data_IF_468584385624
#
_entry.id   IF_468584385624
#
_cell.length_a   1.000
_cell.length_b   1.000
_cell.length_c   1.000
_cell.angle_alpha   90.00
_cell.angle_beta   90.00
_cell.angle_gamma   90.00
#
_symmetry.space_group_name_H-M   'P 1'
#
loop_
_entity.id
_entity.type
_entity.pdbx_description
1 polymer ?
#
# COMPACT_ATOMS: atom_id res chain seq x y z
N UNK A 1 0.97 -27.04 5.81
CA UNK A 1 0.87 -25.97 6.91
C UNK A 1 -0.29 -26.55 8.78
N UNK A 2 -0.28 -26.82 9.45
CA UNK A 2 -0.77 -27.43 10.42
C UNK A 2 -1.87 -25.52 10.60
N UNK A 3 -3.15 -25.89 10.97
CA UNK A 3 -4.12 -24.72 10.39
C UNK A 3 -4.15 -24.15 12.42
N UNK A 4 -2.99 -24.08 12.88
CA UNK A 4 -3.01 -23.45 14.84
C UNK A 4 -3.06 -21.82 14.89
N UNK A 5 -3.73 -21.30 13.20
CA UNK A 5 -3.67 -19.72 13.54
C UNK A 5 -5.41 -19.13 14.15
N UNK A 6 -5.01 -18.34 15.18
CA UNK A 6 -6.87 -17.62 15.87
C UNK A 6 -6.85 -16.86 15.30
N UNK A 7 -8.18 -16.07 15.32
CA UNK A 7 -8.35 -15.29 14.96
C UNK A 7 -7.66 -13.52 14.74
N UNK A 8 -7.65 -12.98 14.08
CA UNK A 8 -7.01 -11.65 14.35
C UNK A 8 -5.16 -12.20 14.76
N UNK A 9 -4.74 -13.45 14.53
CA UNK A 9 -3.86 -13.58 14.67
C UNK A 9 -2.55 -13.27 13.84
N UNK A 10 -2.86 -13.26 11.86
CA UNK A 10 -2.57 -12.53 11.06
C UNK A 10 -3.00 -11.89 10.04
N UNK A 11 -3.44 -10.97 9.80
CA UNK A 11 -3.44 -9.98 9.28
C UNK A 11 -3.11 -9.27 7.70
N UNK A 12 -3.38 -9.29 6.87
CA UNK A 12 -3.56 -8.56 5.61
C UNK A 12 -3.57 -7.18 5.77
N UNK A 13 -2.89 -5.76 5.55
CA UNK A 13 -3.36 -4.66 5.64
C UNK A 13 -2.59 -3.48 3.65
N UNK A 14 -3.53 -2.95 3.16
CA UNK A 14 -3.04 -2.49 2.33
C UNK A 14 -4.01 -1.02 2.11
N UNK A 15 -3.13 -0.35 1.38
CA UNK A 15 -4.30 1.07 1.06
C UNK A 15 -4.87 0.95 -0.16
N UNK A 16 -6.66 1.36 0.26
CA UNK A 16 -7.54 1.55 -0.77
C UNK A 16 -7.35 3.08 -0.81
N UNK A 17 -8.23 3.43 -2.55
CA UNK A 17 -8.10 4.75 -2.36
C UNK A 17 -6.74 5.54 -3.46
N UNK A 18 -6.87 6.69 -3.43
CA UNK A 18 -5.63 7.73 -4.00
C UNK A 18 -6.66 8.00 -5.51
N UNK A 19 -7.78 7.60 -6.03
CA UNK A 19 -8.72 7.88 -6.62
C UNK A 19 -9.45 9.56 -6.62
N UNK A 20 -9.18 10.78 -7.42
CA UNK A 20 -9.95 11.67 -7.33
C UNK A 20 -11.64 11.42 -7.54
N UNK A 21 -12.22 11.65 -6.33
CA UNK A 21 -13.83 11.23 -6.75
C UNK A 21 -14.65 12.52 -7.30
N UNK A 22 -14.92 12.46 -8.22
CA UNK A 22 -16.03 13.57 -9.04
C UNK A 22 -17.10 13.72 -8.15
N UNK A 23 -17.64 12.93 -7.20
CA UNK A 23 -18.75 13.41 -6.18
C UNK A 23 -17.95 13.89 -4.75
N UNK A 24 -16.79 14.11 -4.93
CA UNK A 24 -16.81 14.83 -3.62
C UNK A 24 -17.45 16.04 -2.80
N UNK A 25 -17.85 17.29 -3.78
CA UNK A 25 -18.37 17.77 -3.49
C UNK A 25 -19.76 17.52 -3.49
N UNK A 26 -20.59 15.91 -3.58
CA UNK A 26 -22.07 15.79 -3.38
C UNK A 26 -22.42 15.41 -1.98
N UNK A 27 -21.43 15.65 -0.83
CA UNK A 27 -20.98 15.54 0.22
C UNK A 27 -21.02 16.38 1.29
N UNK A 28 -20.90 16.85 2.33
CA UNK A 28 -20.80 17.87 3.41
C UNK A 28 -19.49 17.07 3.72
N UNK A 29 -18.48 18.21 4.45
CA UNK A 29 -17.25 16.94 5.40
C UNK A 29 -17.71 16.33 6.41
N UNK A 30 -17.11 14.96 6.36
CA UNK A 30 -17.34 13.63 7.25
C UNK A 30 -17.27 14.36 8.47
N UNK A 31 -18.26 14.67 9.45
CA UNK A 31 -18.24 15.13 10.53
C UNK A 31 -17.93 13.94 11.50
N UNK A 32 -17.91 13.06 11.45
CA UNK A 32 -18.03 11.42 11.70
C UNK A 32 -18.41 10.12 11.35
N UNK A 33 -17.89 9.53 11.35
CA UNK A 33 -18.16 7.70 10.91
C UNK A 33 -16.65 6.99 11.37
N UNK A 34 -16.84 6.55 12.66
CA UNK A 34 -15.48 5.65 13.18
C UNK A 34 -14.78 6.58 13.94
N UNK A 35 -14.29 6.88 14.64
CA UNK A 35 -14.04 7.37 15.58
C UNK A 35 -12.06 8.04 15.51
N UNK A 36 -12.05 8.95 15.16
CA UNK A 36 -10.53 9.98 15.39
C UNK A 36 -9.99 10.14 13.87
N UNK A 37 -10.22 12.00 13.53
CA UNK A 37 -9.46 12.75 12.60
C UNK A 37 -7.87 12.24 13.26
N UNK A 38 -7.16 12.32 11.83
CA UNK A 38 -5.51 12.45 11.75
C UNK A 38 -5.70 13.27 10.60
N UNK A 39 -5.95 14.56 11.15
CA UNK A 39 -6.24 15.53 10.23
C UNK A 39 -7.23 17.08 10.59
N UNK A 40 -6.85 17.91 9.99
CA UNK A 40 -7.40 19.27 10.26
C UNK A 40 -9.70 19.30 9.90
N UNK A 41 -10.20 20.26 9.97
CA UNK A 41 -11.36 20.05 10.27
C UNK A 41 -11.95 19.98 9.15
N UNK A 42 -10.81 20.70 7.51
CA UNK A 42 -11.12 20.77 6.47
C UNK A 42 -11.28 19.84 5.23
N UNK A 43 -10.51 18.14 5.64
CA UNK A 43 -9.89 17.61 4.21
C UNK A 43 -10.72 16.46 4.18
N UNK A 44 -11.56 16.05 3.03
CA UNK A 44 -11.73 14.69 2.84
C UNK A 44 -10.47 13.40 2.87
N UNK A 45 -11.21 12.29 3.13
CA UNK A 45 -10.30 11.41 2.80
C UNK A 45 -9.92 11.01 1.77
N UNK A 46 -8.78 10.72 1.59
CA UNK A 46 -8.25 10.51 0.47
C UNK A 46 -7.84 8.75 0.33
N UNK A 47 -7.68 8.53 1.24
CA UNK A 47 -6.85 7.25 1.76
C UNK A 47 -8.08 6.32 2.66
N UNK A 48 -8.26 5.04 2.37
CA UNK A 48 -8.16 3.83 3.46
C UNK A 48 -7.54 2.79 3.43
N UNK A 49 -7.26 2.53 5.03
CA UNK A 49 -6.42 1.25 5.43
C UNK A 49 -7.16 0.23 5.53
N UNK A 50 -7.11 -0.73 4.40
CA UNK A 50 -7.86 -2.03 4.67
C UNK A 50 -7.33 -3.18 5.11
N UNK A 51 -7.81 -3.56 6.15
CA UNK A 51 -7.21 -4.49 7.54
C UNK A 51 -8.21 -5.79 6.89
N UNK A 52 -7.93 -6.46 6.36
CA UNK A 52 -7.76 -7.81 6.18
C UNK A 52 -7.74 -9.08 7.01
N UNK A 53 -8.64 -9.80 7.76
CA UNK A 53 -8.17 -11.01 8.49
C UNK A 53 -8.40 -11.99 7.42
N UNK A 54 -7.15 -12.99 7.21
CA UNK A 54 -6.52 -13.88 6.58
C UNK A 54 -7.26 -15.26 6.67
N UNK A 55 -7.54 -15.35 8.23
CA UNK A 55 -8.48 -16.79 8.56
C UNK A 55 -9.90 -16.48 8.53
N UNK A 56 -10.37 -15.21 9.13
CA UNK A 56 -11.98 -15.07 8.77
C UNK A 56 -12.64 -14.43 7.54
N UNK A 57 -11.37 -13.73 6.79
CA UNK A 57 -11.66 -13.25 5.78
C UNK A 57 -12.72 -11.87 5.82
N UNK A 58 -12.25 -11.05 7.40
CA UNK A 58 -13.22 -10.41 7.63
C UNK A 58 -12.66 -9.02 7.18
N UNK A 59 -13.43 -7.93 6.98
CA UNK A 59 -12.65 -6.40 6.33
C UNK A 59 -12.91 -5.28 7.12
N UNK A 60 -11.78 -4.57 7.14
CA UNK A 60 -11.88 -3.39 8.38
C UNK A 60 -11.94 -2.46 7.16
N UNK A 61 -12.34 -1.07 7.12
CA UNK A 61 -11.64 0.04 6.24
C UNK A 61 -11.59 0.97 7.37
N UNK A 62 -10.45 1.71 7.31
CA UNK A 62 -10.24 2.79 8.56
C UNK A 62 -9.88 4.08 8.02
N UNK A 63 -10.61 5.29 7.67
CA UNK A 63 -10.15 6.35 6.47
C UNK A 63 -8.85 6.99 6.93
N UNK A 64 -8.04 7.69 6.03
CA UNK A 64 -7.17 8.72 6.33
C UNK A 64 -6.69 9.90 5.17
N UNK A 65 -6.26 10.80 5.49
CA UNK A 65 -6.06 11.76 4.79
C UNK A 65 -4.61 11.14 3.95
N UNK A 66 -3.82 11.09 4.35
CA UNK A 66 -2.60 10.52 3.80
C UNK A 66 -2.23 8.93 3.77
N UNK A 67 -1.32 8.92 3.21
CA UNK A 67 -0.41 7.41 3.10
C UNK A 67 0.78 7.28 4.08
N UNK A 68 0.86 8.50 5.48
CA UNK A 68 1.93 8.31 6.18
C UNK A 68 2.21 7.43 7.38
N UNK A 69 3.58 7.01 7.04
CA UNK A 69 3.85 5.72 8.33
C UNK A 69 3.06 6.06 9.56
N UNK A 70 2.94 7.68 9.63
CA UNK A 70 2.22 8.19 11.15
C UNK A 70 0.97 7.76 11.23
N UNK A 71 0.16 7.85 9.95
CA UNK A 71 -1.46 7.62 9.79
C UNK A 71 -1.36 6.22 9.43
N UNK A 72 -0.50 4.91 9.17
CA UNK A 72 -0.52 3.60 8.87
C UNK A 72 -0.63 3.21 10.53
N UNK A 73 0.38 3.63 11.64
CA UNK A 73 0.54 3.84 12.69
C UNK A 73 -0.58 3.36 13.84
N UNK A 74 -1.34 4.97 13.69
CA UNK A 74 -2.20 5.54 14.20
C UNK A 74 -3.67 4.55 14.28
N UNK A 75 -3.71 4.37 12.76
CA UNK A 75 -4.86 3.77 12.54
C UNK A 75 -4.90 2.01 12.91
N UNK A 76 -3.80 1.15 12.80
CA UNK A 76 -4.00 0.11 12.98
C UNK A 76 -3.34 -0.24 14.32
N UNK A 77 -3.36 1.09 15.36
CA UNK A 77 -3.41 1.11 17.01
C UNK A 77 -4.87 0.81 17.15
N UNK A 78 -5.76 2.03 16.59
CA UNK A 78 -6.78 2.16 16.50
C UNK A 78 -7.59 0.55 16.41
N UNK A 79 -7.05 0.12 15.31
CA UNK A 79 -7.58 -1.35 15.14
C UNK A 79 -7.35 -2.50 16.26
N UNK A 80 -6.00 -2.62 17.01
CA UNK A 80 -5.60 -3.56 17.73
C UNK A 80 -6.54 -3.04 18.95
N UNK A 81 -6.78 -1.67 19.66
CA UNK A 81 -7.91 -1.28 20.63
C UNK A 81 -8.98 -1.92 20.32
N UNK A 82 -9.63 -2.14 19.34
CA UNK A 82 -10.75 -2.92 19.21
C UNK A 82 -10.70 -4.30 19.02
N UNK A 83 -10.07 -4.91 18.13
CA UNK A 83 -9.53 -6.68 17.84
C UNK A 83 -8.78 -6.89 18.70
N UNK A 84 -7.94 -6.46 19.53
CA UNK A 84 -7.05 -7.16 20.01
C UNK A 84 -5.52 -6.97 18.78
N UNK A 85 -4.25 -7.46 19.12
CA UNK A 85 -2.98 -7.39 18.78
C UNK A 85 -2.68 -8.55 17.63
N UNK A 86 -2.16 -8.04 16.36
CA UNK A 86 -1.88 -9.35 15.50
C UNK A 86 -0.49 -9.51 16.13
N UNK A 87 -0.42 -11.59 15.72
CA UNK A 87 1.04 -12.11 15.97
C UNK A 87 1.99 -11.75 14.31
N UNK A 88 0.78 -11.30 13.59
CA UNK A 88 1.68 -11.10 11.76
C UNK A 88 0.97 -9.87 11.23
N UNK A 89 1.53 -8.99 10.77
CA UNK A 89 0.78 -8.09 9.71
C UNK A 89 1.62 -8.33 8.38
N UNK A 90 0.89 -8.69 7.27
CA UNK A 90 1.34 -8.99 6.02
C UNK A 90 1.04 -7.81 5.04
N UNK A 91 2.28 -6.75 4.52
CA UNK A 91 1.85 -6.26 3.78
C UNK A 91 2.77 -6.13 2.09
N UNK A 92 2.89 -4.83 1.61
CA UNK A 92 3.61 -4.62 0.42
C UNK A 92 5.34 -4.07 1.18
N UNK A 93 5.70 -3.75 0.28
CA UNK A 93 6.86 -2.41 0.66
C UNK A 93 6.63 -1.17 0.58
N UNK A 94 5.50 -0.68 0.68
CA UNK A 94 4.93 0.56 0.72
C UNK A 94 5.88 1.11 1.78
N UNK A 95 5.85 2.58 1.31
CA UNK A 95 6.84 3.47 2.46
C UNK A 95 6.03 3.89 4.01
N UNK A 96 4.43 4.13 3.81
CA UNK A 96 4.08 3.62 5.12
C UNK A 96 4.10 2.95 5.94
N UNK A 97 4.54 1.53 5.07
CA UNK A 97 4.66 0.29 5.72
C UNK A 97 6.21 0.00 6.67
N UNK A 98 7.00 0.49 5.88
CA UNK A 98 8.38 0.25 5.99
C UNK A 98 8.80 1.64 6.55
N UNK A 99 8.28 2.62 6.88
CA UNK A 99 8.96 3.69 7.39
C UNK A 99 9.14 3.50 9.18
N UNK A 100 9.86 4.06 9.64
CA UNK A 100 10.67 3.77 11.09
C UNK A 100 9.49 4.20 11.92
N UNK A 101 8.31 5.11 11.77
CA UNK A 101 7.62 5.35 13.04
C UNK A 101 6.42 3.85 12.79
N UNK A 102 6.23 3.39 11.85
CA UNK A 102 4.86 2.13 12.31
C UNK A 102 5.85 0.66 12.60
N UNK A 103 7.15 0.58 11.33
CA UNK A 103 8.11 -0.47 11.99
C UNK A 103 8.57 -0.10 13.95
N UNK A 104 8.63 0.95 13.73
CA UNK A 104 9.37 0.66 15.11
C UNK A 104 8.11 0.81 16.09
N UNK A 105 6.74 0.88 16.12
CA UNK A 105 5.92 1.10 17.00
C UNK A 105 5.26 -0.93 16.95
N UNK A 106 5.41 -1.12 15.83
CA UNK A 106 4.74 -2.81 15.40
C UNK A 106 6.44 -3.66 16.40
N UNK A 107 7.56 -2.98 16.23
CA UNK A 107 8.25 -3.44 17.10
C UNK A 107 8.35 -3.57 18.74
N UNK A 108 8.01 -2.19 18.91
CA UNK A 108 6.99 -2.23 20.78
C UNK A 108 6.23 -3.29 21.14
N UNK A 109 5.33 -3.08 20.33
CA UNK A 109 4.09 -3.92 20.25
C UNK A 109 4.39 -5.45 20.04
N UNK A 110 5.69 -6.20 19.77
CA UNK A 110 5.91 -7.29 19.57
C UNK A 110 5.30 -7.70 18.60
N UNK A 111 4.32 -7.17 17.48
CA UNK A 111 3.90 -7.28 16.45
C UNK A 111 5.00 -7.62 15.18
N UNK A 112 4.87 -8.82 14.59
CA UNK A 112 5.62 -9.10 13.54
C UNK A 112 5.48 -8.83 11.84
N UNK A 113 6.42 -7.94 11.17
CA UNK A 113 5.68 -7.36 9.84
C UNK A 113 6.31 -8.39 9.10
N UNK A 114 6.17 -8.68 7.95
CA UNK A 114 6.16 -9.20 6.73
C UNK A 114 5.84 -8.63 6.01
N UNK A 115 6.64 -8.40 4.75
CA UNK A 115 6.64 -7.57 3.68
C UNK A 115 6.38 -8.69 2.43
N UNK A 116 5.86 -7.99 1.31
CA UNK A 116 6.00 -9.14 0.55
C UNK A 116 7.05 -8.27 -0.67
N UNK A 117 7.83 -9.68 -1.47
CA UNK A 117 8.83 -9.01 -2.56
C UNK A 117 8.07 -8.31 -3.05
N UNK A 118 8.91 -7.02 -3.80
CA UNK A 118 8.50 -6.60 -4.76
C UNK A 118 8.05 -6.71 -6.03
N UNK A 119 7.39 -6.58 -6.55
CA UNK A 119 6.98 -7.36 -8.50
C UNK A 119 6.11 -8.65 -8.20
N UNK A 120 5.39 -9.11 -6.86
CA UNK A 120 5.14 -10.19 -6.66
C UNK A 120 3.08 -10.14 -6.34
N UNK A 121 2.43 -9.02 -7.17
CA UNK A 121 1.05 -9.01 -6.60
C UNK A 121 0.48 -10.04 -6.24
N UNK A 122 0.32 -11.59 -7.19
CA UNK A 122 -0.04 -12.91 -6.78
C UNK A 122 0.30 -13.40 -5.53
N UNK A 123 0.84 -13.04 -4.59
CA UNK A 123 1.30 -13.31 -3.32
C UNK A 123 0.56 -12.44 -2.36
N UNK A 124 -0.20 -11.77 -3.05
CA UNK A 124 -1.40 -10.38 -2.32
C UNK A 124 -2.89 -10.61 -3.24
N UNK A 125 -2.88 -11.80 -3.67
CA UNK A 125 -4.33 -11.93 -4.13
C UNK A 125 -5.44 -12.42 -3.67
N UNK A 126 -5.32 -12.19 -2.61
CA UNK A 126 -6.41 -12.59 -1.58
C UNK A 126 -6.76 -11.09 -1.40
N UNK A 127 -6.17 -10.23 -0.87
CA UNK A 127 -6.34 -8.73 -0.62
C UNK A 127 -6.46 -7.66 -2.16
N UNK A 128 -5.84 -7.94 -3.11
CA UNK A 128 -6.22 -7.27 -4.37
C UNK A 128 -7.54 -8.23 -5.13
N UNK A 129 -8.22 -9.40 -4.76
CA UNK A 129 -9.62 -9.45 -4.98
C UNK A 129 -10.43 -9.05 -4.53
N UNK A 130 -10.08 -8.83 -3.06
CA UNK A 130 -11.20 -8.12 -1.96
C UNK A 130 -10.93 -6.59 -2.62
N UNK A 131 -9.93 -5.93 -2.96
CA UNK A 131 -10.46 -4.99 -3.47
C UNK A 131 -10.84 -4.42 -4.77
N UNK A 132 -10.81 -5.32 -5.80
CA UNK A 132 -11.70 -5.78 -7.19
C UNK A 132 -12.96 -5.80 -6.63
N UNK A 133 -13.40 -6.57 -5.46
CA UNK A 133 -14.81 -6.75 -5.13
C UNK A 133 -15.25 -5.61 -4.49
N UNK A 134 -14.56 -4.85 -3.63
CA UNK A 134 -14.81 -3.39 -2.75
C UNK A 134 -15.29 -2.58 -4.00
N UNK A 135 -14.54 -2.32 -5.15
CA UNK A 135 -14.57 -1.39 -6.15
C UNK A 135 -16.09 -1.61 -6.85
N UNK A 136 -16.12 -3.08 -7.18
CA UNK A 136 -17.41 -3.41 -7.62
C UNK A 136 -18.83 -3.03 -7.04
N UNK A 137 -18.56 -3.17 -5.77
CA UNK A 137 -19.76 -2.71 -4.49
C UNK A 137 -20.01 -1.18 -4.94
N UNK A 138 -19.23 -0.29 -4.05
CA UNK A 138 -19.17 1.04 -4.94
C UNK A 138 -19.18 1.14 -5.96
N UNK A 139 -19.14 0.95 -7.07
CA UNK A 139 -20.10 1.53 -8.40
C UNK A 139 -21.06 1.09 -8.30
N UNK A 140 -21.82 -0.21 -8.03
CA UNK A 140 -22.75 -1.01 -8.08
C UNK A 140 -24.07 0.21 -7.12
N UNK A 141 -23.48 0.12 -5.74
CA UNK A 141 -23.86 1.97 -4.96
C UNK A 141 -24.06 3.12 -5.64
N UNK A 142 -22.95 3.13 -6.13
CA UNK A 142 -23.36 4.67 -7.07
C UNK A 142 -24.29 4.73 -7.89
N UNK A 143 -24.57 3.53 -8.76
CA UNK A 143 -25.51 3.35 -10.12
C UNK A 143 -26.76 3.15 -9.29
N UNK A 144 -26.71 2.57 -8.18
CA UNK A 144 -28.32 2.37 -7.50
C UNK A 144 -28.57 3.94 -7.15
N UNK A 145 -28.09 4.53 -6.44
CA UNK A 145 -27.87 6.35 -6.13
C UNK A 145 -28.29 6.81 -7.44
N UNK A 146 -27.61 6.71 -8.23
CA UNK A 146 -28.18 7.40 -9.91
C UNK A 146 -29.60 6.67 -10.23
N UNK A 147 -29.23 5.43 -10.28
CA UNK A 147 -30.89 4.89 -10.59
C UNK A 147 -32.59 5.42 -9.48
N UNK A 148 -31.96 5.87 -8.84
CA UNK A 148 -33.07 6.33 -7.56
C UNK A 148 -33.19 8.24 -8.26
N UNK A 149 -32.35 8.33 -8.68
CA UNK A 149 -32.82 10.44 -9.38
C UNK A 149 -31.62 10.86 -8.14
N UNK A 150 -30.55 10.15 -7.14
CA UNK A 150 -29.72 11.27 -6.26
C UNK A 150 -28.66 11.21 -6.97
N UNK A 151 -27.94 12.35 -6.11
CA UNK A 151 -26.61 11.98 -6.66
C UNK A 151 -25.54 11.14 -6.00
N UNK A 152 -24.94 10.70 -6.57
CA UNK A 152 -23.80 9.70 -6.04
C UNK A 152 -23.07 10.59 -5.10
N UNK A 153 -22.55 9.74 -4.01
CA UNK A 153 -21.84 10.46 -3.00
C UNK A 153 -20.25 9.69 -3.33
N UNK A 154 -19.57 10.42 -2.53
CA UNK A 154 -18.01 9.55 -2.77
C UNK A 154 -17.85 8.69 -1.83
N UNK A 155 -16.80 7.63 -2.81
CA UNK A 155 -15.92 6.49 -2.31
C UNK A 155 -16.62 5.66 -0.90
N UNK A 156 -15.87 6.95 -0.37
CA UNK A 156 -15.86 6.22 0.77
C UNK A 156 -16.30 6.05 1.99
N UNK A 157 -17.57 6.89 1.72
CA UNK A 157 -19.26 7.00 1.72
C UNK A 157 -19.70 5.84 1.86
N UNK A 158 -19.26 5.01 1.00
CA UNK A 158 -19.97 3.51 0.81
C UNK A 158 -19.24 2.52 1.83
N UNK A 159 -17.75 2.47 1.92
CA UNK A 159 -17.14 1.97 2.69
C UNK A 159 -17.87 0.83 4.11
N UNK A 160 -18.14 1.54 4.99
CA UNK A 160 -18.66 0.90 6.08
C UNK A 160 -19.68 0.57 5.67
N UNK A 161 -20.66 0.45 4.88
CA UNK A 161 -21.68 0.07 4.74
C UNK A 161 -21.25 -1.72 3.65
N UNK A 162 -20.25 -1.50 2.77
CA UNK A 162 -19.79 -2.46 1.86
C UNK A 162 -18.68 -3.72 3.12
N UNK A 163 -18.06 -3.08 3.80
CA UNK A 163 -17.86 -4.12 5.26
C UNK A 163 -18.67 -4.72 5.68
N UNK A 164 -19.81 -4.10 6.34
CA UNK A 164 -20.81 -4.57 7.17
C UNK A 164 -21.57 -5.60 6.12
N UNK A 165 -21.61 -5.41 4.91
CA UNK A 165 -22.49 -6.34 4.18
C UNK A 165 -21.38 -7.52 3.47
N UNK A 166 -20.19 -7.57 3.71
CA UNK A 166 -18.93 -8.41 3.60
C UNK A 166 -18.89 -9.04 4.56
N UNK A 167 -19.06 -8.48 5.48
CA UNK A 167 -18.70 -9.25 6.80
C UNK A 167 -19.45 -10.50 7.20
N UNK A 168 -21.28 -9.74 6.61
CA UNK A 168 -22.39 -10.52 7.05
C UNK A 168 -22.80 -11.31 6.29
N UNK A 169 -22.37 -11.46 5.16
CA UNK A 169 -22.51 -12.34 3.82
C UNK A 169 -21.89 -13.81 3.76
N UNK A 170 -22.71 -14.67 4.01
CA UNK A 170 -22.23 -16.25 3.87
C UNK A 170 -21.20 -16.50 2.43
N UNK A 171 -20.44 -17.04 2.73
CA UNK A 171 -19.05 -17.28 2.16
C UNK A 171 -19.14 -18.40 1.67
N UNK A 172 -18.99 -19.40 0.26
CA UNK A 172 -19.15 -20.19 -0.01
C UNK A 172 -18.16 -21.41 0.39
N UNK A 173 -17.00 -20.45 0.02
CA UNK A 173 -15.30 -20.50 0.48
C UNK A 173 -15.37 -20.69 2.05
N UNK A 174 -15.86 -20.06 3.11
CA UNK A 174 -15.97 -20.21 4.16
C UNK A 174 -17.01 -21.41 4.92
N UNK A 175 -17.71 -22.37 4.08
CA UNK A 175 -18.49 -23.32 3.89
C UNK A 175 -19.60 -22.62 4.40
N UNK A 176 -20.30 -21.77 3.79
CA UNK A 176 -21.65 -21.12 4.03
C UNK A 176 -22.10 -20.50 5.21
N UNK A 177 -21.03 -19.99 6.25
CA UNK A 177 -20.49 -19.23 7.19
C UNK A 177 -20.47 -17.69 6.72
N UNK A 178 -20.92 -16.90 7.58
CA UNK A 178 -19.90 -15.45 7.16
C UNK A 178 -18.78 -15.26 8.11
N UNK A 179 -17.76 -14.03 7.79
CA UNK A 179 -16.84 -14.05 7.98
C UNK A 179 -16.94 -13.43 9.39
N UNK A 180 -17.80 -12.74 9.95
CA UNK A 180 -18.29 -12.19 11.51
C UNK A 180 -18.80 -13.20 12.55
N UNK A 181 -19.49 -14.25 11.77
CA UNK A 181 -20.36 -15.60 12.29
C UNK A 181 -18.75 -16.58 13.21
N UNK A 182 -17.61 -16.52 12.35
CA UNK A 182 -15.80 -16.76 12.55
C UNK A 182 -15.51 -16.13 13.76
N UNK A 183 -15.49 -14.72 13.81
CA UNK A 183 -14.92 -13.24 14.24
C UNK A 183 -15.57 -13.56 15.77
N UNK A 184 -17.37 -13.65 15.90
CA UNK A 184 -17.75 -13.39 17.13
C UNK A 184 -18.76 -14.32 18.00
N UNK A 185 -18.49 -15.66 16.96
CA UNK A 185 -19.33 -16.66 17.43
C UNK A 185 -21.17 -16.61 17.58
N UNK A 186 -21.39 -15.06 17.49
CA UNK A 186 -22.70 -14.78 17.22
C UNK A 186 -23.13 -14.31 15.91
N UNK A 187 -24.04 -14.28 15.19
CA UNK A 187 -24.80 -13.56 14.33
C UNK A 187 -24.73 -12.30 14.59
N UNK A 188 -23.95 -11.31 14.27
CA UNK A 188 -23.89 -9.68 14.29
C UNK A 188 -25.72 -9.91 13.81
N UNK A 189 -26.78 -9.09 14.54
CA UNK A 189 -27.84 -8.43 14.34
C UNK A 189 -27.64 -7.30 13.40
N UNK A 190 -28.68 -8.78 11.56
CA UNK A 190 -28.93 -7.21 10.73
C UNK A 190 -30.09 -6.47 11.30
N UNK A 191 -29.88 -5.06 11.04
CA UNK A 191 -31.51 -4.78 11.07
C UNK A 191 -32.75 -5.25 11.38
N UNK A 192 -33.21 -4.98 12.59
CA UNK A 192 -34.50 -6.00 13.43
C UNK A 192 -35.37 -6.04 11.68
N UNK A 193 -36.00 -4.93 10.91
CA UNK A 193 -36.34 -5.37 9.75
C UNK A 193 -36.21 -6.07 8.82
N UNK A 194 -34.82 -6.52 8.94
CA UNK A 194 -34.41 -7.66 8.13
C UNK A 194 -34.03 -9.06 8.49
N UNK A 195 -34.57 -9.13 10.04
CA UNK A 195 -34.92 -10.39 10.78
C UNK A 195 -36.29 -10.52 11.05
N UNK A 196 -36.57 -11.75 11.28
CA UNK A 196 -37.97 -12.79 11.91
C UNK A 196 -38.49 -12.11 12.91
N UNK A 197 -39.45 -11.56 13.07
CA UNK A 197 -39.45 -11.12 14.18
C UNK A 197 -38.97 -12.40 15.59
N UNK A 198 -38.59 -11.50 16.44
CA UNK A 198 -38.18 -12.77 17.90
C UNK A 198 -38.53 -11.63 19.14
N UNK A 199 -39.87 -11.93 19.50
CA UNK A 199 -39.85 -11.44 20.80
C UNK A 199 -38.66 -10.95 21.10
N UNK A 200 -38.68 -10.27 22.17
CA UNK A 200 -38.04 -9.69 23.29
C UNK A 200 -37.62 -10.86 24.28
N UNK A 201 -37.02 -11.08 25.34
CA UNK A 201 -36.75 -11.90 26.62
C UNK A 201 -37.45 -11.02 27.29
N UNK A 202 -38.69 -12.10 27.86
CA UNK A 202 -39.60 -11.31 28.74
C UNK A 202 -39.18 -10.78 29.93
N UNK A 203 -38.24 -10.91 30.42
CA UNK A 203 -37.14 -10.26 31.53
C UNK A 203 -36.55 -8.79 30.68
N UNK A 204 -36.34 -8.55 29.86
CA UNK A 204 -35.55 -7.61 29.26
C UNK A 204 -37.15 -6.85 28.96
N UNK A 205 -38.05 -7.27 28.14
CA UNK A 205 -39.25 -6.34 28.08
C UNK A 205 -40.01 -5.85 29.40
N UNK A 206 -39.84 -6.48 30.33
CA UNK A 206 -40.49 -6.67 31.89
C UNK A 206 -39.39 -5.17 31.68
N UNK A 207 -38.16 -5.23 32.04
CA UNK A 207 -36.97 -4.06 32.37
C UNK A 207 -37.37 -2.95 31.33
N UNK A 208 -37.04 -3.18 30.42
CA UNK A 208 -37.72 -2.24 29.34
C UNK A 208 -38.96 -1.23 29.41
N UNK A 209 -40.18 -1.69 29.62
CA UNK A 209 -41.48 -1.08 30.27
C UNK A 209 -41.10 -0.57 31.71
N UNK A 210 -40.47 -1.27 32.64
CA UNK A 210 -40.36 -0.99 33.76
C UNK A 210 -39.27 0.74 33.87
N UNK A 211 -38.28 1.02 32.88
CA UNK A 211 -37.22 1.73 32.70
C UNK A 211 -37.35 2.78 31.61
N UNK A 212 -38.37 2.62 30.57
CA UNK A 212 -38.36 2.99 29.25
C UNK A 212 -39.75 2.95 28.54
N UNK A 213 -40.73 4.24 29.02
CA UNK A 213 -41.40 4.59 27.88
C UNK A 213 -40.96 5.30 26.63
N UNK A 214 -40.60 4.43 25.67
CA UNK A 214 -39.86 5.30 24.36
C UNK A 214 -41.00 6.52 23.84
N UNK A 215 -40.41 7.29 23.88
CA UNK A 215 -41.13 8.75 23.37
C UNK A 215 -42.02 7.91 22.07
N UNK A 216 -42.83 7.80 21.97
CA UNK A 216 -43.90 7.46 20.66
C UNK A 216 -43.31 8.94 19.92
N UNK A 217 -42.67 8.91 18.92
CA UNK A 217 -42.44 9.78 17.84
C UNK A 217 -43.31 9.56 16.71
N UNK A 218 -44.52 9.61 17.03
CA UNK A 218 -45.56 9.47 16.00
C UNK A 218 -45.83 10.52 14.81
N UNK A 219 -44.74 11.47 14.68
CA UNK A 219 -44.51 12.41 14.31
C UNK A 219 -44.01 11.77 12.79
N UNK A 220 -45.24 11.52 12.07
CA UNK A 220 -45.40 11.46 10.69
C UNK A 220 -43.64 11.50 9.93
N UNK A 221 -43.28 12.97 10.32
CA UNK A 221 -42.18 12.93 9.47
C UNK A 221 -40.88 12.55 9.54
N UNK A 222 -40.54 11.37 10.86
CA UNK A 222 -39.80 10.93 11.35
C UNK A 222 -40.26 9.38 10.90
N UNK A 223 -41.45 8.98 11.11
CA UNK A 223 -41.92 7.80 10.52
C UNK A 223 -41.87 7.58 9.02
N UNK A 224 -42.42 8.70 8.33
CA UNK A 224 -41.68 8.84 6.66
C UNK A 224 -39.94 8.96 6.45
N UNK A 225 -39.12 9.27 7.07
CA UNK A 225 -38.05 9.39 7.48
C UNK A 225 -37.38 7.83 7.31
N UNK A 226 -37.75 7.31 8.72
CA UNK A 226 -37.58 5.81 8.97
C UNK A 226 -37.71 4.90 7.82
N UNK A 227 -39.07 4.73 7.17
CA UNK A 227 -39.53 3.67 6.37
C UNK A 227 -39.09 4.54 4.61
N UNK A 228 -38.57 5.51 4.34
CA UNK A 228 -37.47 5.84 3.72
C UNK A 228 -36.39 5.18 3.67
N UNK A 229 -35.72 5.24 4.60
CA UNK A 229 -34.25 4.89 5.10
C UNK A 229 -34.16 3.30 4.84
N UNK A 230 -35.32 2.84 5.54
CA UNK A 230 -35.55 1.23 5.66
C UNK A 230 -35.47 0.22 4.30
N UNK A 231 -36.60 1.16 3.35
CA UNK A 231 -36.16 0.80 1.89
C UNK A 231 -35.58 0.86 1.47
N UNK A 232 -34.97 2.01 1.18
CA UNK A 232 -33.43 2.54 0.78
C UNK A 232 -32.10 1.78 1.16
N UNK A 233 -32.33 1.08 2.24
CA UNK A 233 -31.34 -0.19 3.18
C UNK A 233 -31.75 -1.73 2.52
N UNK A 234 -32.86 -1.92 2.43
CA UNK A 234 -33.06 -3.45 1.87
C UNK A 234 -33.06 -3.20 0.20
N UNK A 235 -33.40 -2.23 -0.49
CA UNK A 235 -32.73 -2.13 -1.73
C UNK A 235 -31.71 -2.60 -1.98
N UNK A 236 -30.96 -1.96 -1.20
CA UNK A 236 -29.10 -1.70 -1.67
C UNK A 236 -28.88 -2.96 -1.08
N UNK A 237 -29.37 -3.86 -0.18
CA UNK A 237 -28.97 -5.42 0.53
C UNK A 237 -29.24 -5.67 -0.97
N UNK A 238 -30.34 -5.87 -1.57
CA UNK A 238 -30.49 -7.01 -2.08
C UNK A 238 -30.24 -6.61 -3.69
N UNK A 239 -29.78 -5.45 -4.07
CA UNK A 239 -29.30 -5.14 -4.92
C UNK A 239 -27.43 -5.52 -4.92
N UNK A 240 -26.70 -5.78 -3.83
CA UNK A 240 -25.33 -5.77 -3.59
C UNK A 240 -25.14 -7.24 -3.69
N UNK A 241 -26.46 -7.82 -3.30
CA UNK A 241 -26.17 -9.44 -3.25
C UNK A 241 -26.04 -9.96 -4.85
N UNK A 242 -27.69 -9.83 -5.65
CA UNK A 242 -27.45 -9.76 -6.90
C UNK A 242 -26.09 -10.15 -7.95
N UNK A 243 -25.62 -8.24 -7.71
CA UNK A 243 -24.01 -7.89 -8.25
C UNK A 243 -23.23 -8.68 -7.83
N UNK A 244 -23.08 -9.60 -6.01
CA UNK A 244 -22.06 -9.71 -5.86
C UNK A 244 -22.23 -11.46 -6.55
N UNK A 245 -23.21 -11.78 -6.59
CA UNK A 245 -23.11 -13.53 -6.94
C UNK A 245 -22.35 -13.18 -8.36
N UNK A 246 -23.18 -12.21 -9.46
CA UNK A 246 -22.93 -12.18 -10.72
C UNK A 246 -21.40 -11.87 -11.11
N UNK A 247 -20.59 -11.37 -10.44
CA UNK A 247 -19.63 -10.57 -10.46
C UNK A 247 -18.60 -12.31 -10.00
N UNK A 248 -18.83 -12.47 -8.94
CA UNK A 248 -18.06 -14.13 -8.39
C UNK A 248 -18.08 -15.23 -9.70
N UNK A 249 -19.68 -15.23 -10.29
CA UNK A 249 -19.70 -16.21 -11.30
C UNK A 249 -19.18 -15.62 -12.84
N UNK A 250 -19.26 -14.46 -12.96
CA UNK A 250 -18.09 -14.23 -14.15
C UNK A 250 -16.67 -14.45 -14.07
N UNK A 251 -15.86 -14.18 -12.71
CA UNK A 251 -14.76 -14.29 -12.32
C UNK A 251 -14.39 -15.54 -11.95
N UNK A 252 -15.27 -16.41 -11.50
CA UNK A 252 -15.13 -18.12 -11.83
C UNK A 252 -14.73 -18.62 -13.02
N UNK A 253 -16.00 -18.09 -14.05
CA UNK A 253 -15.34 -18.62 -15.85
C UNK A 253 -14.29 -18.22 -16.40
N UNK A 254 -13.89 -16.79 -15.66
CA UNK A 254 -12.93 -16.23 -16.60
C UNK A 254 -11.56 -17.14 -15.79
N UNK A 255 -11.44 -17.39 -14.58
CA UNK A 255 -10.16 -18.52 -14.05
C UNK A 255 -10.22 -19.65 -14.20
N UNK A 256 -11.59 -20.20 -14.81
CA UNK A 256 -11.46 -21.46 -15.19
C UNK A 256 -11.12 -21.37 -16.24
N UNK A 257 -11.05 -20.58 -17.37
CA UNK A 257 -11.32 -20.60 -18.74
C UNK A 257 -9.35 -20.27 -19.04
N UNK A 258 -8.75 -18.93 -17.95
CA UNK A 258 -7.14 -19.14 -17.83
C UNK A 258 -6.87 -20.51 -17.48
N UNK A 259 -7.06 -21.02 -16.85
CA UNK A 259 -6.20 -22.16 -15.80
C UNK A 259 -6.12 -23.63 -16.83
N UNK A 260 -6.40 -23.59 -17.74
CA UNK A 260 -6.41 -24.17 -19.31
C UNK A 260 -5.40 -23.80 -19.52
N UNK A 261 -4.78 -22.70 -20.09
CA UNK A 261 -3.95 -22.60 -20.68
C UNK A 261 -2.27 -22.38 -19.97
N UNK A 262 -1.94 -22.72 -19.06
CA UNK A 262 -0.76 -22.69 -18.07
C UNK A 262 -0.41 -23.81 -18.03
N UNK A 263 1.07 -23.76 -19.16
CA UNK A 263 2.29 -25.24 -18.93
C UNK A 263 2.82 -25.77 -17.73
N UNK A 264 3.35 -26.36 -17.46
CA UNK A 264 3.94 -27.16 -16.62
C UNK A 264 5.05 -26.55 -16.20
N UNK A 265 6.08 -25.79 -15.08
CA UNK A 265 6.75 -25.09 -15.40
C UNK A 265 7.96 -26.13 -15.25
N UNK A 266 8.90 -25.85 -16.47
CA UNK A 266 10.28 -26.66 -16.58
C UNK A 266 11.21 -26.77 -15.04
N UNK A 267 11.74 -27.79 -14.39
CA UNK A 267 12.84 -27.64 -13.62
C UNK A 267 14.11 -26.88 -13.77
N UNK A 268 14.26 -26.15 -12.98
CA UNK A 268 15.40 -25.24 -13.19
C UNK A 268 16.75 -25.88 -12.33
N UNK A 269 18.00 -26.08 -12.31
CA UNK A 269 18.80 -26.68 -12.31
C UNK A 269 20.26 -25.72 -11.70
N UNK A 270 20.84 -25.69 -10.49
CA UNK A 270 21.39 -25.23 -9.71
C UNK A 270 22.76 -24.59 -10.97
N UNK A 271 23.15 -23.38 -10.93
CA UNK A 271 24.07 -22.61 -12.08
C UNK A 271 23.69 -22.65 -13.27
N UNK A 272 22.31 -22.18 -13.69
CA UNK A 272 21.13 -21.94 -14.75
C UNK A 272 21.01 -20.95 -15.17
N UNK A 273 21.44 -20.26 -15.79
CA UNK A 273 21.54 -18.60 -16.43
C UNK A 273 19.79 -18.40 -16.58
N UNK A 274 19.80 -17.07 -16.09
CA UNK A 274 18.04 -16.85 -16.04
C UNK A 274 18.19 -14.83 -16.15
N UNK A 275 17.39 -14.81 -16.51
CA UNK A 275 17.08 -13.06 -16.76
C UNK A 275 15.59 -13.03 -16.27
N UNK A 276 16.37 -11.84 -15.09
CA UNK A 276 15.32 -11.14 -14.16
C UNK A 276 14.45 -10.42 -14.77
N UNK A 277 12.78 -9.90 -14.89
CA UNK A 277 11.88 -9.23 -15.02
C UNK A 277 12.78 -7.62 -14.57
N UNK A 278 13.32 -6.84 -15.99
CA UNK A 278 13.37 -5.48 -14.94
C UNK A 278 12.38 -4.97 -14.69
N UNK A 279 11.90 -3.98 -13.56
CA UNK A 279 10.79 -2.97 -13.02
C UNK A 279 10.60 -2.19 -13.85
N UNK A 280 9.25 -2.16 -14.71
CA UNK A 280 9.18 -1.30 -15.33
C UNK A 280 9.09 0.51 -14.51
N UNK A 281 10.05 1.49 -15.02
CA UNK A 281 10.37 2.57 -14.41
C UNK A 281 9.21 3.24 -15.26
N UNK A 282 8.34 4.22 -14.40
CA UNK A 282 7.29 5.16 -14.79
C UNK A 282 8.23 6.58 -15.32
N UNK A 283 7.91 6.67 -16.93
CA UNK A 283 8.59 8.04 -17.28
C UNK A 283 8.53 8.11 -18.98
N UNK A 284 8.86 8.72 -19.75
CA UNK A 284 9.18 9.37 -20.64
C UNK A 284 10.13 8.46 -21.45
N UNK A 285 10.02 7.36 -22.30
CA UNK A 285 11.37 6.72 -22.51
C UNK A 285 11.05 4.57 -22.43
N UNK A 286 10.18 4.09 -21.74
CA UNK A 286 9.48 3.48 -21.49
C UNK A 286 9.70 2.02 -22.59
N UNK A 287 9.76 2.60 -23.87
CA UNK A 287 9.18 1.74 -25.20
C UNK A 287 10.76 1.32 -25.52
N UNK A 288 11.56 1.70 -25.73
CA UNK A 288 12.92 1.22 -25.97
C UNK A 288 14.13 0.43 -24.77
N UNK A 289 13.99 0.12 -23.41
CA UNK A 289 14.15 0.05 -22.99
C UNK A 289 14.23 -1.99 -22.34
N UNK A 290 15.00 -2.28 -22.36
CA UNK A 290 14.80 -3.89 -21.89
C UNK A 290 14.35 -4.21 -21.00
N UNK A 291 12.91 -4.72 -21.07
CA UNK A 291 12.11 -5.60 -20.18
C UNK A 291 12.60 -6.64 -18.96
N UNK A 292 14.04 -6.93 -19.68
CA UNK A 292 15.09 -8.53 -19.03
C UNK A 292 15.95 -7.45 -18.46
N UNK A 293 16.67 -8.03 -17.42
CA UNK A 293 17.67 -7.58 -16.93
C UNK A 293 18.57 -8.91 -16.54
N UNK A 294 20.13 -8.91 -16.47
CA UNK A 294 20.62 -9.66 -16.11
C UNK A 294 21.77 -10.23 -17.42
N UNK A 295 22.42 -11.34 -17.56
CA UNK A 295 22.22 -12.84 -17.13
C UNK A 295 22.36 -12.60 -15.59
N UNK A 296 21.77 -13.80 -15.22
CA UNK A 296 22.36 -13.96 -13.65
C UNK A 296 22.21 -15.39 -13.39
N UNK A 297 22.52 -15.97 -12.00
CA UNK A 297 23.18 -17.26 -12.08
C UNK A 297 21.79 -18.25 -11.08
N UNK A 298 21.04 -18.94 -11.12
CA UNK A 298 20.32 -19.79 -10.03
C UNK A 298 20.66 -20.75 -8.95
N UNK A 299 21.15 -20.10 -7.89
CA UNK A 299 21.90 -20.74 -6.58
C UNK A 299 20.91 -21.96 -6.25
N UNK A 300 19.76 -21.75 -6.21
CA UNK A 300 18.76 -22.77 -5.82
C UNK A 300 17.30 -22.36 -5.24
N UNK A 301 16.29 -23.37 -4.95
CA UNK A 301 15.25 -22.61 -4.21
C UNK A 301 15.14 -21.87 -3.36
N UNK A 302 14.99 -20.76 -2.71
CA UNK A 302 14.73 -20.50 -1.29
C UNK A 302 13.66 -21.12 -0.46
N UNK A 303 13.18 -21.31 0.51
CA UNK A 303 11.96 -21.40 1.49
C UNK A 303 11.00 -21.77 0.82
N UNK A 304 10.71 -21.57 -0.39
CA UNK A 304 9.46 -21.98 -1.33
C UNK A 304 9.79 -22.68 -2.48
N UNK A 305 9.03 -23.35 -3.46
CA UNK A 305 9.30 -24.00 -4.34
C UNK A 305 9.11 -22.72 -5.88
N UNK A 306 8.62 -21.58 -5.78
CA UNK A 306 8.42 -20.43 -6.34
C UNK A 306 9.37 -19.51 -5.94
N UNK A 307 10.47 -19.32 -5.03
CA UNK A 307 10.87 -18.29 -4.87
C UNK A 307 12.77 -19.06 -5.37
N UNK A 308 13.46 -18.08 -6.24
CA UNK A 308 14.56 -18.27 -6.75
C UNK A 308 15.69 -17.75 -6.28
N UNK A 309 16.35 -18.40 -5.58
CA UNK A 309 17.59 -17.59 -5.22
C UNK A 309 18.63 -17.23 -6.32
N UNK A 310 19.32 -16.33 -6.41
CA UNK A 310 19.72 -15.74 -7.52
C UNK A 310 20.83 -14.73 -7.25
N UNK A 311 21.95 -14.92 -8.15
CA UNK A 311 23.43 -14.02 -7.86
C UNK A 311 23.88 -13.55 -9.02
N UNK A 312 24.75 -12.32 -9.10
CA UNK A 312 25.06 -11.89 -10.12
C UNK A 312 26.39 -12.69 -11.15
N UNK A 313 26.57 -12.93 -12.50
CA UNK A 313 28.19 -13.61 -12.80
C UNK A 313 29.05 -13.69 -11.95
N UNK A 314 29.44 -13.00 -10.94
CA UNK A 314 30.22 -12.72 -10.10
C UNK A 314 29.93 -12.84 -8.92
N UNK A 315 29.38 -13.59 -8.54
CA UNK A 315 28.71 -14.26 -7.20
C UNK A 315 28.19 -13.18 -6.26
N UNK A 316 27.88 -11.98 -6.31
CA UNK A 316 26.78 -11.11 -5.94
C UNK A 316 25.73 -11.95 -5.26
N UNK A 317 24.92 -11.68 -4.39
CA UNK A 317 23.92 -12.25 -3.95
C UNK A 317 23.02 -10.99 -4.58
N UNK A 318 21.85 -11.46 -5.30
CA UNK A 318 20.69 -10.50 -5.98
C UNK A 318 19.49 -10.76 -4.90
N UNK A 319 19.62 -11.64 -3.90
CA UNK A 319 18.09 -12.33 -3.87
C UNK A 319 17.17 -12.94 -4.07
N UNK A 320 16.05 -13.48 -3.44
CA UNK A 320 14.62 -13.82 -3.87
C UNK A 320 14.02 -13.47 -4.73
N UNK A 321 14.38 -13.62 -5.72
CA UNK A 321 12.70 -13.70 -7.07
C UNK A 321 11.84 -15.16 -7.53
N UNK A 322 10.66 -14.18 -7.73
CA UNK A 322 9.81 -15.29 -8.00
C UNK A 322 9.81 -15.83 -9.32
N UNK A 323 9.45 -17.37 -9.55
CA UNK A 323 10.07 -17.99 -10.80
C UNK A 323 9.21 -17.34 -11.77
N UNK A 324 8.05 -16.71 -11.97
CA UNK A 324 7.28 -16.10 -12.76
C UNK A 324 8.13 -14.75 -13.84
N UNK A 325 9.06 -14.49 -12.65
CA UNK A 325 9.51 -13.34 -12.85
C UNK A 325 11.43 -13.58 -13.12
N UNK A 326 11.39 -14.67 -13.56
CA UNK A 326 12.46 -14.91 -14.39
C UNK A 326 12.46 -16.09 -15.60
N UNK A 327 13.16 -16.13 -16.14
CA UNK A 327 13.43 -16.61 -17.92
C UNK A 327 14.84 -17.42 -18.35
N UNK A 328 14.91 -18.31 -18.82
CA UNK A 328 15.70 -19.35 -19.09
C UNK A 328 16.72 -18.29 -19.89
N UNK A 329 17.80 -18.22 -19.81
CA UNK A 329 18.90 -17.42 -20.65
C UNK A 329 19.75 -18.56 -21.37
N UNK A 330 19.34 -18.58 -22.87
CA UNK A 330 20.40 -19.83 -23.72
C UNK A 330 21.34 -18.37 -23.98
N UNK A 331 22.85 -18.71 -23.53
CA UNK A 331 23.69 -17.70 -23.78
C UNK A 331 24.50 -18.88 -24.01
N UNK A 332 25.68 -18.78 -25.22
CA UNK A 332 27.05 -19.40 -25.55
C UNK A 332 28.21 -19.23 -24.43
N UNK A 333 29.13 -20.25 -24.06
CA UNK A 333 29.87 -19.64 -22.88
C UNK A 333 31.08 -18.65 -23.33
N UNK A 334 30.91 -18.23 -24.81
CA UNK A 334 31.84 -17.35 -25.16
C UNK A 334 31.06 -15.61 -25.01
N UNK A 335 29.32 -15.99 -25.19
CA UNK A 335 28.37 -14.98 -24.86
C UNK A 335 28.68 -14.14 -23.20
N UNK A 336 29.05 -15.94 -22.26
CA UNK A 336 28.67 -15.52 -21.03
C UNK A 336 29.99 -15.25 -20.61
N UNK A 337 31.31 -15.93 -21.02
CA UNK A 337 32.77 -14.86 -20.68
C UNK A 337 32.93 -13.77 -21.38
N UNK A 338 32.27 -12.86 -22.44
CA UNK A 338 31.93 -11.79 -22.59
C UNK A 338 31.51 -10.75 -21.61
N UNK A 339 30.20 -11.26 -20.99
CA UNK A 339 29.47 -10.46 -20.20
C UNK A 339 30.15 -10.56 -18.69
N UNK A 340 30.94 -11.66 -18.38
CA UNK A 340 31.62 -11.49 -17.34
C UNK A 340 32.92 -10.53 -17.28
N UNK A 341 33.24 -10.22 -18.44
CA UNK A 341 34.67 -9.33 -18.46
C UNK A 341 34.39 -7.94 -19.00
N UNK A 342 33.06 -7.75 -19.16
CA UNK A 342 32.36 -6.64 -18.98
C UNK A 342 31.61 -6.28 -17.78
N UNK A 343 31.50 -7.02 -16.68
CA UNK A 343 30.55 -6.93 -15.41
C UNK A 343 32.14 -6.65 -14.44
N UNK A 344 33.02 -7.51 -14.83
CA UNK A 344 34.79 -6.96 -14.28
C UNK A 344 35.05 -5.60 -14.35
N UNK A 345 34.50 -5.14 -15.35
CA UNK A 345 35.69 -3.83 -15.87
C UNK A 345 34.27 -2.81 -15.58
N UNK A 346 33.02 -3.01 -15.57
CA UNK A 346 32.33 -2.15 -14.52
C UNK A 346 32.80 -1.59 -12.92
N UNK A 347 32.73 -3.46 -12.76
CA UNK A 347 33.12 -3.33 -11.08
C UNK A 347 34.77 -3.11 -10.62
N UNK A 348 35.74 -3.05 -11.45
CA UNK A 348 37.05 -2.42 -11.50
C UNK A 348 36.70 -0.76 -11.84
N UNK A 349 35.97 -0.23 -12.24
CA UNK A 349 35.61 1.00 -11.91
C UNK A 349 35.56 1.39 -10.73
N UNK A 350 34.34 0.50 -10.39
CA UNK A 350 33.60 0.81 -8.72
C UNK A 350 34.72 0.76 -7.75
N UNK A 351 35.57 -0.07 -7.85
CA UNK A 351 36.66 -0.35 -6.72
C UNK A 351 37.75 0.57 -6.63
N UNK A 352 37.97 1.20 -7.64
CA UNK A 352 38.88 2.48 -7.82
C UNK A 352 37.97 3.73 -7.16
N UNK A 353 36.77 4.03 -7.53
CA UNK A 353 35.77 5.17 -6.61
C UNK A 353 35.88 4.58 -4.96
N UNK A 354 35.88 3.43 -4.79
CA UNK A 354 35.92 3.10 -3.61
C UNK A 354 37.11 3.42 -2.39
N UNK A 355 37.94 4.08 -3.18
CA UNK A 355 39.18 3.68 -1.84
C UNK A 355 39.38 5.37 -1.39
N UNK A 356 38.57 6.46 -1.63
CA UNK A 356 38.59 7.42 -1.49
C UNK A 356 37.69 7.46 0.00
N UNK A 357 38.07 7.23 1.29
CA UNK A 357 37.29 6.94 2.05
C UNK A 357 37.18 8.26 3.09
N UNK A 358 35.83 9.00 1.87
CA UNK A 358 35.31 9.90 3.03
C UNK A 358 33.63 9.60 2.89
N UNK A 359 32.52 9.62 3.30
CA UNK A 359 31.40 9.13 3.39
C UNK A 359 30.64 10.51 2.61
N UNK A 360 30.56 10.86 1.36
CA UNK A 360 30.47 11.77 0.55
C UNK A 360 30.37 11.41 -0.85
N UNK A 361 28.78 11.88 -1.00
CA UNK A 361 28.10 11.70 -2.64
C UNK A 361 29.24 11.88 -3.60
N UNK A 362 29.50 10.88 -4.87
CA UNK A 362 30.30 11.18 -6.16
C UNK A 362 29.75 12.08 -7.16
N UNK A 363 30.82 13.36 -7.62
CA UNK A 363 29.48 13.83 -8.79
C UNK A 363 29.85 13.40 -9.83
N UNK A 364 28.67 13.45 -10.86
CA UNK A 364 28.82 12.56 -11.97
C UNK A 364 28.53 13.86 -13.46
N UNK A 365 28.18 14.91 -13.18
CA UNK A 365 27.98 15.79 -14.16
C UNK A 365 27.13 16.85 -13.45
N UNK A 366 27.47 18.74 -14.32
CA UNK A 366 26.51 19.31 -13.87
C UNK A 366 25.23 19.61 -14.87
N UNK A 367 24.01 20.22 -14.25
CA UNK A 367 22.64 20.54 -14.44
C UNK A 367 22.48 21.99 -14.85
N UNK A 368 21.62 22.51 -15.76
CA UNK A 368 21.76 23.63 -15.75
C UNK A 368 20.71 24.58 -14.56
N UNK A 369 21.46 25.75 -14.46
CA UNK A 369 20.96 26.47 -13.12
C UNK A 369 19.57 26.58 -13.07
N UNK A 370 19.03 26.55 -12.01
CA UNK A 370 17.65 26.96 -11.59
C UNK A 370 18.02 28.14 -10.87
N UNK A 371 17.54 29.29 -10.68
CA UNK A 371 18.19 30.13 -9.88
C UNK A 371 17.04 30.25 -8.61
N UNK A 372 18.05 30.17 -7.69
CA UNK A 372 17.60 30.55 -6.46
C UNK A 372 18.07 31.78 -6.25
N UNK A 373 16.67 32.23 -5.06
CA UNK A 373 16.86 34.03 -4.63
C UNK A 373 17.68 34.43 -3.28
N UNK A 374 17.72 33.18 -3.04
CA UNK A 374 18.98 33.30 -1.65
C UNK A 374 20.63 32.72 -1.87
N UNK A 375 20.87 32.30 -2.96
CA UNK A 375 21.64 31.69 -2.82
C UNK A 375 22.37 31.70 -4.95
N UNK A 376 22.40 32.86 -5.72
CA UNK A 376 22.95 32.60 -7.02
C UNK A 376 23.46 32.01 -7.40
N UNK A 377 24.71 31.67 -6.95
CA UNK A 377 25.34 31.07 -7.28
C UNK A 377 25.18 29.20 -6.89
N UNK A 378 24.20 29.01 -6.65
CA UNK A 378 23.87 27.55 -6.20
C UNK A 378 23.99 26.72 -7.55
N UNK A 379 24.87 26.09 -8.05
CA UNK A 379 24.64 24.98 -8.85
C UNK A 379 24.41 23.74 -8.61
N UNK A 380 23.57 23.06 -9.65
CA UNK A 380 23.21 21.68 -9.32
C UNK A 380 23.30 20.33 -9.84
N UNK A 381 23.68 19.16 -9.31
CA UNK A 381 25.38 18.25 -9.54
C UNK A 381 24.36 17.32 -9.60
N UNK A 382 24.78 16.60 -10.46
CA UNK A 382 23.55 14.54 -10.49
C UNK A 382 24.34 13.96 -9.85
N UNK A 383 24.46 13.55 -8.63
CA UNK A 383 25.14 12.69 -7.96
C UNK A 383 24.37 11.22 -7.73
N UNK A 384 25.23 9.93 -7.45
CA UNK A 384 24.30 9.00 -6.91
C UNK A 384 24.50 8.10 -5.07
N UNK A 385 23.45 7.40 -4.97
CA UNK A 385 23.20 7.48 -3.79
C UNK A 385 23.87 6.33 -3.82
N UNK A 386 24.71 6.37 -2.23
CA UNK A 386 26.03 5.78 -2.05
C UNK A 386 25.40 4.00 -2.16
N UNK A 387 24.53 3.50 -1.53
CA UNK A 387 23.32 2.37 -1.41
C UNK A 387 23.45 1.69 -2.59
N UNK A 388 22.04 2.66 -3.27
CA UNK A 388 21.48 1.89 -4.27
C UNK A 388 21.93 2.77 -5.81
N UNK A 389 22.51 3.80 -5.89
CA UNK A 389 23.47 4.11 -7.31
C UNK A 389 22.02 5.25 -8.02
N UNK A 390 20.66 5.33 -7.12
CA UNK A 390 20.11 5.79 -8.26
C UNK A 390 20.52 7.14 -8.24
N UNK A 391 20.48 8.01 -9.39
CA UNK A 391 20.61 9.25 -9.73
C UNK A 391 20.21 10.31 -8.57
N UNK A 392 20.94 11.19 -7.98
CA UNK A 392 20.07 12.06 -7.00
C UNK A 392 21.27 13.57 -7.35
N UNK A 393 19.80 14.40 -7.81
CA UNK A 393 19.92 15.66 -7.77
C UNK A 393 20.53 16.44 -6.32
N UNK A 394 21.51 16.97 -6.87
CA UNK A 394 22.34 17.74 -5.68
C UNK A 394 22.54 18.65 -5.41
N UNK A 395 22.55 19.81 -4.64
CA UNK A 395 23.05 21.10 -4.82
C UNK A 395 24.13 21.85 -4.41
N UNK A 396 25.40 22.48 -4.97
CA UNK A 396 26.01 22.87 -4.18
C UNK A 396 26.44 24.88 -4.45
N UNK A 397 26.41 24.78 -3.01
CA UNK A 397 26.42 26.40 -2.69
C UNK A 397 27.70 26.72 -2.78
N UNK A 398 29.04 25.78 -2.93
CA UNK A 398 30.25 26.17 -2.89
C UNK A 398 30.42 27.03 -4.36
N UNK A 399 31.64 28.04 -4.26
CA UNK A 399 32.00 28.49 -5.67
C UNK A 399 33.23 27.21 -6.13
N UNK A 400 32.55 26.94 -7.61
CA UNK A 400 34.00 25.56 -8.12
C UNK A 400 35.07 26.57 -8.64
N UNK A 401 35.18 27.68 -8.36
CA UNK A 401 36.42 28.48 -8.56
C UNK A 401 37.08 29.08 -7.63
N UNK A 402 36.70 28.45 -6.17
CA UNK A 402 37.40 28.92 -4.97
C UNK A 402 38.30 27.64 -4.75
N UNK A 403 39.80 27.11 -5.14
CA UNK A 403 40.66 26.40 -5.37
C UNK A 403 40.46 25.80 -3.71
N UNK A 404 40.36 26.68 -2.59
CA UNK A 404 40.55 26.77 -1.63
C UNK A 404 39.33 26.55 0.10
N UNK A 405 38.23 26.65 -0.84
CA UNK A 405 37.25 25.56 -0.37
C UNK A 405 36.72 24.28 0.22
N UNK A 406 37.28 23.96 1.24
CA UNK A 406 37.45 22.48 1.68
C UNK A 406 36.21 21.73 1.71
N UNK A 407 36.23 20.20 2.03
CA UNK A 407 35.14 19.22 1.87
C UNK A 407 33.76 20.09 2.49
N UNK A 408 33.13 20.40 1.72
CA UNK A 408 31.58 20.85 1.99
C UNK A 408 30.92 20.12 2.78
N UNK A 409 30.13 21.02 3.74
CA UNK A 409 29.14 20.53 4.53
C UNK A 409 27.67 19.96 3.87
N UNK A 410 27.36 19.06 4.48
CA UNK A 410 26.43 18.85 4.00
C UNK A 410 24.80 18.72 4.60
N UNK A 411 23.43 19.66 4.27
CA UNK A 411 22.64 19.66 4.84
C UNK A 411 21.32 19.12 4.17
N UNK A 412 20.22 18.13 4.63
CA UNK A 412 19.76 17.95 3.93
C UNK A 412 17.95 18.59 4.58
N UNK A 413 17.45 18.68 2.94
CA UNK A 413 16.14 19.80 2.65
C UNK A 413 14.78 18.83 3.85
N UNK A 414 14.22 19.79 4.14
CA UNK A 414 12.87 19.19 4.52
C UNK A 414 11.38 18.37 3.81
N UNK A 415 11.26 19.02 2.74
CA UNK A 415 10.42 18.45 1.51
C UNK A 415 10.96 17.44 0.53
N UNK A 416 12.15 17.33 -0.01
CA UNK A 416 12.94 16.52 -0.76
C UNK A 416 13.44 16.06 -0.61
N UNK A 417 14.13 15.59 0.46
CA UNK A 417 15.38 14.30 1.22
C UNK A 417 16.29 14.94 -0.12
N UNK A 418 16.65 16.09 -0.27
CA UNK A 418 17.39 16.28 -1.29
C UNK A 418 18.49 16.48 0.12
N UNK A 419 20.13 16.94 -0.15
CA UNK A 419 21.18 16.70 -0.19
C UNK A 419 22.07 18.25 -0.64
N UNK A 420 22.34 18.98 0.10
CA UNK A 420 22.98 20.21 -0.50
C UNK A 420 24.02 20.49 0.38
N UNK A 421 24.75 20.84 -0.46
CA UNK A 421 26.25 20.71 0.00
C UNK A 421 26.88 22.45 0.42
N UNK A 422 27.33 22.74 1.42
CA UNK A 422 27.26 24.20 1.71
C UNK A 422 28.23 24.56 2.52
N UNK A 423 28.88 25.85 2.50
CA UNK A 423 30.07 26.38 3.45
C UNK A 423 29.62 26.33 5.17
N UNK A 424 30.52 26.28 5.95
CA UNK A 424 30.14 25.92 7.54
C UNK A 424 29.19 27.23 7.88
N UNK A 425 29.22 28.15 8.14
CA UNK A 425 28.54 29.51 8.12
C UNK A 425 26.76 28.72 7.83
N UNK A 426 26.74 28.15 6.73
CA UNK A 426 25.56 27.75 6.29
C UNK A 426 24.76 26.56 7.24
N UNK A 427 25.55 25.93 7.16
CA UNK A 427 25.91 24.26 8.13
C UNK A 427 25.01 24.85 9.24
N UNK A 428 25.96 25.44 9.97
CA UNK A 428 25.73 26.06 11.67
C UNK A 428 24.24 27.03 11.36
N UNK A 429 24.10 27.33 10.79
CA UNK A 429 23.01 28.08 11.01
C UNK A 429 21.95 27.35 10.77
N UNK A 430 22.04 26.31 10.02
CA UNK A 430 20.55 25.02 9.31
C UNK A 430 20.84 23.95 10.07
N UNK A 431 21.65 23.56 10.65
CA UNK A 431 21.80 22.34 11.58
C UNK A 431 20.87 21.89 12.67
N UNK A 432 20.10 22.64 13.29
CA UNK A 432 19.72 22.86 14.39
C UNK A 432 18.53 23.27 13.84
N UNK A 433 17.83 23.42 12.23
CA UNK A 433 16.47 24.05 11.81
C UNK A 433 16.59 23.55 10.99
N UNK A 434 14.93 23.47 10.45
CA UNK A 434 15.04 23.06 9.01
C UNK A 434 15.17 24.05 7.89
N UNK A 435 15.74 23.33 7.08
CA UNK A 435 16.70 23.81 5.67
C UNK A 435 15.63 23.67 4.93
N UNK A 436 14.70 24.74 4.19
CA UNK A 436 13.79 24.31 2.90
C UNK A 436 13.96 24.23 1.51
N UNK A 437 13.41 23.35 1.13
CA UNK A 437 13.76 23.53 -0.53
C UNK A 437 13.33 24.73 -1.34
N UNK A 438 12.99 25.84 -1.17
CA UNK A 438 12.77 26.70 -1.17
C UNK A 438 14.11 28.28 -1.50
N UNK A 439 14.83 27.47 0.00
CA UNK A 439 16.05 28.05 0.46
C UNK A 439 17.01 28.31 -0.65
N UNK A 440 17.19 27.15 -1.61
CA UNK A 440 17.66 26.79 -3.00
C UNK A 440 17.06 26.84 -3.97
N UNK A 441 16.12 27.44 -4.05
CA UNK A 441 15.41 27.67 -5.11
C UNK A 441 14.83 26.84 -6.04
N UNK A 442 14.36 25.15 -5.31
CA UNK A 442 13.19 24.82 -5.88
C UNK A 442 11.68 24.80 -5.24
N UNK A 443 11.11 25.00 -6.23
CA UNK A 443 9.51 24.97 -6.02
C UNK A 443 9.10 24.00 -5.64
N UNK A 444 9.55 23.27 -4.27
CA UNK A 444 9.04 21.85 -4.26
C UNK A 444 7.34 21.97 -4.11
N UNK A 445 6.60 22.03 -4.81
CA UNK A 445 5.26 21.57 -4.46
C UNK A 445 4.50 20.18 -4.49
N UNK A 446 5.48 19.22 -3.68
CA UNK A 446 5.28 17.78 -3.27
C UNK A 446 4.15 17.84 -2.20
#
# INVERSE_FOLDING_TARGET
MGREFGINECVAIDWLGGVKDEDEANCGPISSVGLRRVGTASTHPRFALHIYDLLTRSHTFLLAEDKSAGSAQALMEHYCLIRGYPKLILCDADLSFTGRCFTGWCRVMGVRVAHTPPFTPFRRAHIERAHAEVWASVRAMKQEDIGKGTRPRPWYYYLQKIAFALNNAASQDLGGVSPNDLVYTYQTSLPPALQPERPLPSDLLEYVVKNSAPPDYTDDRYNKFVEKFRREFEAAISVYREHLVRALHDNSVRLASRSQRRQRPQPLEVGQLLWIRSPSSFGLGYKTKARWSGPVRFKGNGDSKQLVDVETLAGRPLGLVHIFNVKKAFLSDQQVQMLKQLSTKEEEAKVTATTAGSSSPIVVADLPPLRSTLFPSAHYVLGQDADNRTPLVHVSLLDPSASSSGPGLWVQTDCCDLWVQCPQYVFDKFKDTTFRCEDVGLNCRL
#
